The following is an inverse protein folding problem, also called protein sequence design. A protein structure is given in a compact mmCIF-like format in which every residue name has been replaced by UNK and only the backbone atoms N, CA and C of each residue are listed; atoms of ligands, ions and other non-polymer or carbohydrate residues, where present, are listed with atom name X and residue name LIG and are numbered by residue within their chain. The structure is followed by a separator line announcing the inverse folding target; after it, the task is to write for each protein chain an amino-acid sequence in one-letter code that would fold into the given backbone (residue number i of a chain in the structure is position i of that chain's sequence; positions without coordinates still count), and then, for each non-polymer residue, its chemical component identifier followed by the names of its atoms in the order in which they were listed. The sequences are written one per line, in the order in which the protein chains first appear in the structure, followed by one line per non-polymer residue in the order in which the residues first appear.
data_IF_295153805671
#
_entry.id   IF_295153805671
#
_cell.length_a   1.000
_cell.length_b   1.000
_cell.length_c   1.000
_cell.angle_alpha   90.00
_cell.angle_beta   90.00
_cell.angle_gamma   90.00
#
_symmetry.space_group_name_H-M   'P 1'
#
loop_
_entity.id
_entity.type
_entity.pdbx_description
1 polymer ?
#
# COMPACT_ATOMS: atom_id res chain seq x y z
N UNK A 1 -0.92 -1.86 -7.57
CA UNK A 1 -0.87 -0.95 -8.45
C UNK A 1 -0.76 0.53 -8.20
N UNK A 2 -1.63 1.15 -7.79
CA UNK A 2 -1.16 2.52 -7.61
C UNK A 2 0.09 3.26 -7.19
N UNK A 3 0.72 2.26 -5.63
CA UNK A 3 2.23 2.99 -5.29
C UNK A 3 3.41 2.09 -6.51
N UNK A 4 3.28 1.65 -7.46
CA UNK A 4 4.14 0.99 -7.93
C UNK A 4 4.28 1.68 -9.15
N UNK A 5 2.85 2.45 -9.63
CA UNK A 5 3.00 3.81 -10.58
C UNK A 5 3.04 4.85 -10.21
N UNK A 6 2.95 5.11 -9.31
CA UNK A 6 3.16 6.91 -8.40
C UNK A 6 4.67 6.92 -7.82
N UNK A 7 5.00 6.10 -7.49
CA UNK A 7 6.63 5.93 -7.07
C UNK A 7 7.58 6.69 -8.65
N UNK A 8 6.65 6.37 -9.75
CA UNK A 8 7.21 6.89 -10.88
C UNK A 8 7.19 8.25 -10.91
N UNK A 9 6.38 8.54 -10.75
CA UNK A 9 5.53 10.39 -10.96
C UNK A 9 6.73 11.06 -9.66
N UNK A 10 7.22 10.64 -9.04
CA UNK A 10 7.67 11.51 -7.94
C UNK A 10 9.20 11.66 -7.80
N UNK A 11 9.74 12.51 -7.18
CA UNK A 11 11.59 12.59 -7.03
C UNK A 11 11.58 11.69 -5.17
N UNK A 12 11.93 10.99 -5.87
CA UNK A 12 12.21 9.82 -3.87
C UNK A 12 12.72 10.49 -3.06
N UNK A 13 13.58 11.36 -3.14
CA UNK A 13 13.95 12.44 -2.22
C UNK A 13 13.43 13.74 -1.69
N UNK A 14 12.25 14.00 -2.46
CA UNK A 14 11.36 15.00 -1.92
C UNK A 14 9.63 14.21 -1.25
N UNK A 15 9.19 13.05 -1.96
CA UNK A 15 8.03 12.26 -1.63
C UNK A 15 8.34 10.72 -1.59
N UNK A 16 8.23 10.48 -0.59
CA UNK A 16 8.57 8.62 -0.50
C UNK A 16 6.75 8.14 -0.42
N UNK A 17 6.68 7.25 -1.65
CA UNK A 17 5.58 6.74 -1.64
C UNK A 17 6.16 4.65 -1.94
N UNK A 18 5.62 4.36 -0.69
CA UNK A 18 5.71 3.06 -0.35
C UNK A 18 4.32 2.31 0.18
N UNK A 19 4.39 1.19 0.46
CA UNK A 19 2.83 0.38 0.57
C UNK A 19 3.51 -0.31 1.92
N UNK A 20 3.20 0.38 3.05
CA UNK A 20 3.53 -0.11 4.47
C UNK A 20 2.17 -0.86 5.19
N UNK A 21 2.40 -2.46 5.32
CA UNK A 21 1.17 -3.41 5.77
C UNK A 21 1.98 -3.19 7.30
N UNK A 22 1.81 -3.17 8.50
CA UNK A 22 2.14 -3.73 10.18
C UNK A 22 1.52 -4.95 10.17
N UNK A 23 1.05 -5.59 9.25
CA UNK A 23 0.65 -7.08 9.45
C UNK A 23 -1.00 -7.35 10.79
N UNK A 24 -0.72 -8.29 11.28
CA UNK A 24 -1.90 -8.38 11.71
C UNK A 24 -2.35 -7.69 13.31
N UNK A 25 -2.88 -6.74 12.98
CA UNK A 25 -3.29 -5.78 14.71
C UNK A 25 -4.25 -6.28 15.29
N UNK A 26 -4.51 -6.59 16.37
CA UNK A 26 -6.02 -6.44 17.37
C UNK A 26 -6.19 -5.23 17.86
N UNK A 27 -7.48 -5.19 17.37
CA UNK A 27 -8.34 -3.69 18.00
C UNK A 27 -8.61 -2.89 17.08
N UNK A 28 -8.07 -3.45 15.60
CA UNK A 28 -8.39 -2.67 14.44
C UNK A 28 -9.53 -2.34 13.75
N UNK A 29 -10.69 -3.59 14.88
CA UNK A 29 -12.27 -3.99 14.11
C UNK A 29 -12.23 -4.29 12.34
N UNK A 30 -10.88 -4.48 11.81
CA UNK A 30 -11.05 -5.13 10.99
C UNK A 30 -12.01 -6.80 10.20
N UNK A 31 -11.68 -7.01 11.31
CA UNK A 31 -12.50 -8.77 11.78
C UNK A 31 -14.31 -8.19 12.19
N UNK A 32 -14.49 -6.95 12.25
CA UNK A 32 -16.03 -6.52 12.92
C UNK A 32 -16.91 -7.54 12.44
N UNK A 33 -16.75 -7.83 10.84
CA UNK A 33 -18.55 -8.38 10.11
C UNK A 33 -18.53 -9.85 10.46
N UNK A 34 -17.50 -10.59 10.93
CA UNK A 34 -17.48 -11.97 10.67
C UNK A 34 -18.32 -12.69 11.53
N UNK A 35 -19.35 -13.71 11.22
CA UNK A 35 -20.41 -14.43 11.79
C UNK A 35 -19.85 -14.84 13.14
N UNK A 36 -21.24 -14.39 14.14
CA UNK A 36 -21.11 -15.10 15.40
C UNK A 36 -20.34 -16.44 15.88
N UNK A 37 -20.79 -17.30 14.85
CA UNK A 37 -20.18 -18.47 15.54
C UNK A 37 -18.83 -18.49 15.25
N UNK A 38 -18.26 -17.80 14.37
CA UNK A 38 -16.42 -17.29 13.99
C UNK A 38 -15.98 -16.74 14.94
N UNK A 39 -16.83 -15.82 16.47
CA UNK A 39 -16.55 -14.29 17.01
C UNK A 39 -15.13 -15.30 18.27
N UNK A 40 -15.39 -16.35 18.34
CA UNK A 40 -14.52 -17.20 19.75
C UNK A 40 -13.17 -17.71 19.19
N UNK A 41 -13.62 -18.22 18.05
CA UNK A 41 -11.97 -18.44 17.16
C UNK A 41 -11.09 -17.78 17.23
N UNK A 42 -11.60 -16.78 15.85
CA UNK A 42 -11.16 -14.90 15.58
C UNK A 42 -10.62 -14.21 17.07
N UNK A 43 -11.33 -14.56 18.08
CA UNK A 43 -10.57 -14.21 19.28
C UNK A 43 -9.50 -14.34 19.71
N UNK A 44 -9.52 -15.65 19.99
CA UNK A 44 -8.18 -16.41 20.35
C UNK A 44 -7.09 -16.10 18.89
N UNK A 45 -7.35 -16.22 17.70
CA UNK A 45 -6.51 -16.12 16.98
C UNK A 45 -5.61 -14.42 16.69
N UNK A 46 -6.84 -13.54 17.26
CA UNK A 46 -6.06 -12.15 17.66
C UNK A 46 -5.16 -11.72 18.74
N UNK A 47 -5.64 -12.93 19.75
CA UNK A 47 -5.04 -12.83 21.25
C UNK A 47 -3.55 -13.12 20.83
N UNK A 48 -3.41 -14.31 19.96
CA UNK A 48 -2.34 -15.10 19.53
C UNK A 48 -1.23 -14.42 18.78
N UNK A 49 -1.80 -14.12 17.71
CA UNK A 49 -1.01 -13.51 16.83
C UNK A 49 -1.38 -12.15 16.15
N UNK A 50 -2.31 -11.34 17.05
CA UNK A 50 -2.50 -10.02 16.61
C UNK A 50 -1.46 -9.21 17.69
N UNK A 51 -0.81 -7.92 16.80
CA UNK A 51 -0.04 -7.20 17.29
C UNK A 51 -0.88 -6.05 17.99
N UNK A 52 -0.36 -5.39 19.06
CA UNK A 52 -1.29 -4.16 19.60
C UNK A 52 -0.74 -2.97 18.11
N UNK A 53 -1.97 -2.08 18.51
CA UNK A 53 -2.27 -1.04 17.77
C UNK A 53 -0.77 0.09 18.10
N UNK A 54 -0.51 0.31 18.88
CA UNK A 54 0.61 1.24 19.16
C UNK A 54 1.83 0.69 18.41
N UNK A 55 1.95 -0.96 18.46
CA UNK A 55 3.13 -1.20 17.59
C UNK A 55 2.54 -0.93 15.68
N UNK A 56 1.28 -1.31 15.30
CA UNK A 56 1.25 -0.99 14.11
C UNK A 56 0.89 0.46 13.80
N UNK A 57 0.76 1.41 14.91
CA UNK A 57 1.14 2.81 14.04
C UNK A 57 2.86 3.20 13.85
N UNK A 58 3.86 1.99 14.96
CA UNK A 58 5.22 2.48 14.47
C UNK A 58 5.85 1.88 13.21
N UNK A 59 4.88 1.11 12.73
CA UNK A 59 5.49 0.35 11.48
C UNK A 59 5.05 1.78 10.33
N UNK A 60 3.84 2.40 10.22
CA UNK A 60 3.96 3.32 9.48
C UNK A 60 5.40 4.58 9.71
N UNK A 61 5.21 4.90 11.17
CA UNK A 61 6.05 5.66 10.88
C UNK A 61 7.91 5.45 10.62
N UNK A 62 7.91 3.88 10.88
CA UNK A 62 9.26 3.63 10.54
C UNK A 62 9.40 3.19 8.96
N UNK A 63 8.14 3.28 8.14
CA UNK A 63 8.00 3.49 6.63
C UNK A 63 8.31 4.57 5.96
N UNK A 64 7.83 5.69 6.56
CA UNK A 64 7.39 7.11 6.76
C UNK A 64 8.99 8.29 6.65
N UNK A 65 9.25 7.50 7.91
CA UNK A 65 10.75 8.51 8.99
C UNK A 65 12.00 7.99 8.84
N UNK A 66 11.64 6.62 9.39
CA UNK A 66 12.94 6.06 9.58
C UNK A 66 13.79 5.20 8.65
N UNK A 67 13.01 4.59 7.33
CA UNK A 67 13.48 4.09 5.79
C UNK A 67 12.84 4.75 5.07
N UNK A 68 13.00 5.74 4.94
CA UNK A 68 12.43 5.95 3.54
C UNK A 68 12.92 6.03 2.09
N UNK A 69 14.24 5.55 2.17
CA UNK A 69 14.97 5.47 1.07
C UNK A 69 15.31 3.75 0.33
N UNK A 70 14.68 3.17 1.64
CA UNK A 70 14.32 1.62 1.92
C UNK A 70 13.09 1.32 1.33
N UNK A 71 12.03 2.16 1.51
CA UNK A 71 11.25 1.41 1.66
C UNK A 71 9.86 2.47 0.16
N UNK A 72 11.17 3.45 -0.34
CA UNK A 72 10.26 4.24 -1.80
C UNK A 72 10.21 3.10 -2.58
N UNK A 73 9.34 2.95 -3.34
CA UNK A 73 8.81 1.99 -4.57
C UNK A 73 8.68 0.41 -4.07
N UNK A 74 8.50 0.02 -3.04
CA UNK A 74 8.06 -1.17 -2.05
C UNK A 74 7.55 -1.20 -1.37
N UNK A 75 7.12 -2.61 -0.86
CA UNK A 75 6.04 -3.53 0.37
C UNK A 75 6.86 -3.20 1.47
N UNK A 76 6.59 -2.55 2.37
CA UNK A 76 7.03 -3.23 3.59
C UNK A 76 5.64 -3.93 4.70
N UNK A 77 6.50 -5.16 5.14
CA UNK A 77 5.90 -5.74 5.86
C UNK A 77 6.41 -6.21 7.22
N UNK A 78 6.19 -5.87 8.65
CA UNK A 78 6.83 -6.69 9.62
C UNK A 78 8.15 -6.06 9.75
N UNK A 79 7.87 -4.15 9.51
CA UNK A 79 9.02 -3.83 9.59
C UNK A 79 9.79 -4.40 8.73
N UNK A 80 9.73 -5.16 7.88
CA UNK A 80 11.16 -5.35 6.70
C UNK A 80 10.50 -5.02 5.04
N UNK A 81 11.74 -4.85 4.36
CA UNK A 81 11.33 -4.61 3.23
C UNK A 81 10.96 -5.63 2.24
N UNK A 82 10.14 -5.51 1.43
CA UNK A 82 10.20 -6.86 0.35
C UNK A 82 9.82 -5.91 -1.17
N UNK A 83 9.66 -7.26 -1.95
CA UNK A 83 9.76 -6.51 -3.60
C UNK A 83 7.68 -6.67 -3.55
N UNK A 84 7.53 -6.40 -4.61
CA UNK A 84 6.09 -6.62 -4.95
C UNK A 84 5.74 -7.50 -5.45
N UNK A 85 4.72 -8.34 -4.88
CA UNK A 85 4.61 -9.71 -5.72
C UNK A 85 4.95 -10.30 -6.79
N UNK A 86 5.80 -11.27 -6.99
CA UNK A 86 5.78 -11.92 -8.30
C UNK A 86 5.02 -11.56 -9.34
N UNK A 87 4.19 -11.98 -9.89
CA UNK A 87 3.15 -11.44 -10.54
C UNK A 87 3.31 -9.86 -11.01
N UNK A 88 3.38 -9.12 -9.83
CA UNK A 88 3.46 -7.54 -10.77
C UNK A 88 4.69 -7.13 -11.83
N UNK A 89 5.84 -8.25 -11.57
CA UNK A 89 6.96 -8.51 -12.61
C UNK A 89 6.47 -9.10 -14.08
N UNK A 90 5.50 -9.58 -14.09
CA UNK A 90 5.48 -10.61 -15.32
C UNK A 90 4.55 -9.45 -16.43
N UNK A 91 4.79 -9.79 -17.71
CA UNK A 91 3.99 -9.05 -18.87
C UNK A 91 2.69 -8.87 -18.56
N UNK A 92 1.88 -10.42 -17.98
CA UNK A 92 -0.11 -10.12 -18.18
C UNK A 92 0.00 -9.09 -16.90
N UNK A 93 0.75 -8.97 -15.77
CA UNK A 93 0.55 -8.35 -14.55
C UNK A 93 0.95 -6.71 -15.01
N UNK A 94 2.28 -6.50 -15.25
CA UNK A 94 2.57 -5.17 -16.03
C UNK A 94 0.92 -4.67 -16.76
N UNK A 95 0.74 -5.53 -17.79
CA UNK A 95 -0.67 -4.85 -18.44
C UNK A 95 -1.89 -4.92 -17.22
N UNK A 96 -2.05 -5.43 -16.77
CA UNK A 96 -3.03 -5.27 -15.40
C UNK A 96 -3.05 -3.92 -14.70
N UNK A 97 -1.61 -3.73 -13.77
CA UNK A 97 -1.42 -2.79 -13.39
C UNK A 97 -1.40 -1.46 -14.38
N UNK A 98 -1.23 -1.36 -15.82
CA UNK A 98 -1.92 -0.45 -16.75
C UNK A 98 -3.27 -0.28 -17.01
N UNK A 99 -3.93 -1.22 -17.33
CA UNK A 99 -5.33 -1.01 -17.10
C UNK A 99 -5.78 -0.35 -16.40
N UNK A 100 -6.05 -1.12 -15.22
CA UNK A 100 -6.35 -0.71 -13.92
C UNK A 100 -6.10 0.89 -13.59
N UNK A 101 -5.28 1.74 -13.41
CA UNK A 101 -4.59 2.60 -13.45
C UNK A 101 -5.73 3.44 -14.61
N UNK A 102 -5.21 3.16 -16.18
CA UNK A 102 -6.05 3.98 -16.90
C UNK A 102 -7.57 3.81 -16.31
N UNK A 103 -8.24 3.05 -15.89
CA UNK A 103 -9.26 2.60 -15.37
C UNK A 103 -10.12 3.59 -14.02
N UNK A 104 -8.77 3.43 -13.41
CA UNK A 104 -8.78 4.50 -12.02
C UNK A 104 -8.81 6.04 -12.18
N UNK A 105 -8.22 6.54 -13.21
CA UNK A 105 -8.27 7.59 -13.23
C UNK A 105 -8.97 8.34 -14.32
N UNK A 106 -9.58 7.08 -15.06
CA UNK A 106 -11.20 7.53 -15.46
C UNK A 106 -12.46 7.87 -14.21
N UNK A 107 -12.01 7.20 -13.58
CA UNK A 107 -13.82 6.88 -12.46
C UNK A 107 -13.28 8.42 -11.59
N UNK A 108 -11.58 8.68 -12.01
CA UNK A 108 -11.35 9.98 -10.96
C UNK A 108 -11.38 11.22 -11.47
N UNK A 109 -11.84 11.29 -12.89
CA UNK A 109 -11.55 12.60 -13.48
C UNK A 109 -12.63 13.97 -13.16
N UNK A 110 -13.53 13.34 -11.94
CA UNK A 110 -14.07 14.78 -11.75
C UNK A 110 -13.35 15.20 -10.38
N UNK A 111 -12.31 14.65 -10.38
CA UNK A 111 -11.12 15.16 -9.34
C UNK A 111 -9.66 15.82 -9.95
N UNK A 112 -9.86 15.82 -11.82
CA UNK A 112 -8.83 16.20 -12.35
C UNK A 112 -7.25 15.54 -12.04
N UNK A 113 -7.85 13.69 -11.79
CA UNK A 113 -6.62 12.76 -11.40
C UNK A 113 -5.52 13.12 -12.17
N UNK A 114 -5.82 13.31 -13.85
CA UNK A 114 -5.28 12.96 -14.72
C UNK A 114 -3.90 14.80 -15.11
N UNK A 115 -4.56 15.65 -14.70
CA UNK A 115 -3.76 16.92 -14.56
C UNK A 115 -3.11 17.13 -13.17
N UNK A 116 -3.50 16.75 -12.55
CA UNK A 116 -3.02 16.23 -10.73
C UNK A 116 -1.35 15.18 -11.44
N UNK A 117 -1.82 14.80 -11.86
CA UNK A 117 -0.45 13.55 -11.99
C UNK A 117 0.35 14.04 -13.30
N UNK A 118 0.00 14.79 -14.37
CA UNK A 118 0.81 15.62 -15.37
C UNK A 118 1.55 16.49 -14.56
N UNK A 119 1.05 17.22 -13.51
CA UNK A 119 1.67 18.23 -12.55
C UNK A 119 2.85 17.93 -11.82
N UNK A 120 2.90 16.12 -11.41
CA UNK A 120 3.57 16.03 -10.45
C UNK A 120 5.03 15.84 -10.84
N UNK A 121 5.06 15.84 -12.25
CA UNK A 121 6.37 16.01 -13.16
C UNK A 121 7.33 15.10 -13.01
N UNK A 122 7.56 14.04 -13.84
CA UNK A 122 8.99 13.22 -14.07
C UNK A 122 8.57 12.27 -15.29
N UNK A 123 7.20 12.11 -16.12
CA UNK A 123 6.67 11.32 -17.29
C UNK A 123 5.30 12.08 -17.98
N UNK A 124 5.34 12.99 -18.77
CA UNK A 124 4.30 13.64 -19.65
C UNK A 124 3.31 12.53 -20.74
N UNK A 125 3.84 11.41 -20.12
CA UNK A 125 2.54 10.51 -21.01
C UNK A 125 1.66 9.39 -20.68
N UNK A 126 0.67 10.35 -19.77
CA UNK A 126 -0.28 9.21 -19.10
C UNK A 126 -1.27 10.17 -19.55
#
# INVERSE_FOLDING_TARGET
MFVIKLKDHVDPNEVVVNAADPGFMRGTGLDRGIPAYMKATYGLMRMVMGRGLKAGAWAYVDAAVVKPDATHGSWMYNWEVYSFPSMTHTPDGKKAIERLLAETIEELEFADARGILSSMGKYSNV
#
